data_IF_523826760476
#
_entry.id   IF_523826760476
#
_cell.length_a   1.000
_cell.length_b   1.000
_cell.length_c   1.000
_cell.angle_alpha   90.00
_cell.angle_beta   90.00
_cell.angle_gamma   90.00
#
_symmetry.space_group_name_H-M   'P 1'
#
loop_
_entity.id
_entity.type
_entity.pdbx_description
1 polymer ?
#
# COMPACT_ATOMS: atom_id res chain seq x y z
N UNK A 1 6.72 -17.21 -17.85
CA UNK A 1 7.29 -18.01 -17.36
C UNK A 1 7.95 -17.12 -16.56
N UNK A 2 9.13 -16.70 -16.66
CA UNK A 2 10.32 -16.15 -15.66
C UNK A 2 9.74 -15.08 -14.58
N UNK A 3 8.65 -14.33 -14.60
CA UNK A 3 7.94 -13.46 -13.96
C UNK A 3 7.33 -14.63 -12.49
N UNK A 4 6.84 -15.59 -12.97
CA UNK A 4 6.37 -17.01 -11.89
C UNK A 4 7.35 -17.40 -11.34
N UNK A 5 8.12 -17.99 -11.91
CA UNK A 5 9.55 -18.06 -11.19
C UNK A 5 10.72 -17.09 -10.15
N UNK A 6 10.54 -15.89 -10.62
CA UNK A 6 10.90 -14.62 -9.51
C UNK A 6 10.06 -14.75 -8.56
N UNK A 7 8.55 -15.01 -8.91
CA UNK A 7 7.36 -14.42 -7.61
C UNK A 7 6.51 -15.78 -7.79
N UNK A 8 7.19 -16.72 -6.87
CA UNK A 8 6.29 -18.42 -6.77
C UNK A 8 5.23 -17.95 -6.04
N UNK A 9 5.06 -17.12 -5.05
CA UNK A 9 4.13 -16.81 -4.63
C UNK A 9 2.67 -15.53 -5.53
N UNK A 10 3.20 -15.01 -6.01
CA UNK A 10 2.14 -14.19 -6.77
C UNK A 10 1.10 -14.45 -7.21
N UNK A 11 0.38 -13.38 -7.73
CA UNK A 11 -0.97 -13.74 -8.10
C UNK A 11 -0.90 -12.90 -9.54
N UNK A 12 -1.77 -13.42 -10.66
CA UNK A 12 -1.99 -12.47 -11.36
C UNK A 12 -3.54 -11.61 -11.52
N UNK A 13 -3.34 -10.80 -12.02
CA UNK A 13 -4.14 -9.82 -11.79
C UNK A 13 -4.60 -8.42 -13.17
N UNK A 14 -5.62 -9.04 -13.19
CA UNK A 14 -5.88 -7.92 -14.63
C UNK A 14 -7.09 -6.94 -13.68
N UNK A 15 -7.52 -5.54 -14.63
CA UNK A 15 -8.20 -4.06 -13.78
C UNK A 15 -9.78 -4.85 -12.92
N UNK A 16 -10.36 -6.05 -13.57
CA UNK A 16 -11.43 -6.08 -12.98
C UNK A 16 -11.86 -7.67 -12.94
N UNK A 17 -10.56 -8.79 -12.89
CA UNK A 17 -10.59 -9.76 -12.69
C UNK A 17 -11.41 -10.29 -13.97
N UNK A 18 -11.62 -9.94 -15.31
CA UNK A 18 -12.01 -10.32 -16.43
C UNK A 18 -11.18 -11.24 -17.23
N UNK A 19 -11.66 -11.80 -18.48
CA UNK A 19 -11.29 -12.47 -19.27
C UNK A 19 -9.63 -12.28 -19.61
N UNK A 20 -9.24 -11.28 -19.51
CA UNK A 20 -7.58 -10.67 -19.68
C UNK A 20 -6.83 -11.71 -18.64
N UNK A 21 -6.73 -11.82 -17.05
CA UNK A 21 -6.39 -12.33 -16.66
C UNK A 21 -6.75 -13.93 -16.68
N UNK A 22 -7.61 -14.36 -16.71
CA UNK A 22 -8.06 -15.93 -17.17
C UNK A 22 -7.36 -16.44 -18.61
N UNK A 23 -7.37 -16.00 -19.75
CA UNK A 23 -6.79 -16.23 -20.43
C UNK A 23 -5.04 -16.22 -20.26
N UNK A 24 -4.34 -15.08 -19.91
CA UNK A 24 -3.16 -15.47 -19.08
C UNK A 24 -2.75 -16.70 -18.11
N UNK A 25 -3.83 -16.64 -17.65
CA UNK A 25 -3.97 -18.07 -16.29
C UNK A 25 -4.10 -19.59 -17.29
N UNK A 26 -4.28 -19.59 -18.62
CA UNK A 26 -4.71 -20.41 -18.83
C UNK A 26 -3.71 -20.93 -19.73
N UNK A 27 -3.09 -20.09 -20.44
CA UNK A 27 -1.39 -19.81 -21.18
C UNK A 27 -0.60 -20.82 -20.02
N UNK A 28 -0.40 -20.12 -19.16
CA UNK A 28 0.20 -20.52 -17.82
C UNK A 28 0.20 -22.03 -17.29
N UNK A 29 -1.20 -22.26 -17.49
CA UNK A 29 -1.48 -23.88 -16.97
C UNK A 29 -1.22 -24.77 -17.86
N UNK A 30 -1.31 -24.23 -19.57
CA UNK A 30 -0.93 -25.23 -20.69
C UNK A 30 1.00 -25.20 -20.90
N UNK A 31 1.50 -23.94 -20.25
CA UNK A 31 2.71 -24.44 -20.21
C UNK A 31 2.93 -24.82 -18.68
N UNK A 32 1.90 -25.82 -17.86
CA UNK A 32 2.35 -26.54 -16.64
C UNK A 32 2.76 -25.60 -15.52
N UNK A 33 2.41 -24.86 -15.69
CA UNK A 33 2.51 -23.42 -14.06
C UNK A 33 1.06 -23.17 -13.50
N UNK A 34 0.75 -23.63 -12.42
CA UNK A 34 -0.34 -23.09 -11.97
C UNK A 34 0.13 -21.71 -10.86
N UNK A 35 -0.53 -20.76 -11.24
CA UNK A 35 -0.69 -19.59 -10.67
C UNK A 35 -2.00 -18.98 -10.42
N UNK A 36 -1.94 -18.86 -9.46
CA UNK A 36 -3.39 -17.61 -8.88
C UNK A 36 -3.71 -16.69 -9.28
N UNK A 37 -5.29 -16.54 -9.53
CA UNK A 37 -5.81 -15.13 -9.66
C UNK A 37 -6.14 -14.31 -8.76
N UNK A 38 -6.30 -12.83 -8.87
CA UNK A 38 -6.61 -12.27 -7.78
C UNK A 38 -8.26 -11.75 -8.49
N UNK A 39 -9.42 -12.58 -8.21
CA UNK A 39 -11.11 -12.69 -8.19
C UNK A 39 -11.26 -11.06 -7.96
N UNK A 40 -12.24 -10.46 -8.96
CA UNK A 40 -12.39 -9.47 -8.97
C UNK A 40 -11.24 -8.22 -9.63
N UNK A 41 -10.57 -8.30 -9.45
CA UNK A 41 -9.24 -8.10 -9.85
C UNK A 41 -8.82 -6.91 -9.38
N UNK A 42 -7.60 -5.89 -9.67
CA UNK A 42 -7.56 -4.64 -8.87
C UNK A 42 -8.44 -3.57 -8.33
N UNK A 43 -9.82 -3.88 -9.00
CA UNK A 43 -11.11 -2.99 -8.24
C UNK A 43 -11.30 -3.54 -7.26
N UNK A 44 -11.51 -5.02 -7.00
CA UNK A 44 -11.56 -5.81 -5.60
C UNK A 44 -10.40 -5.53 -4.82
N UNK A 45 -8.99 -5.17 -4.87
CA UNK A 45 -7.93 -5.27 -4.18
C UNK A 45 -8.23 -3.62 -3.42
N UNK A 46 -8.45 -2.89 -4.46
CA UNK A 46 -8.71 -1.83 -3.99
C UNK A 46 -9.47 -1.19 -3.13
N UNK A 47 -10.68 -1.95 -3.37
CA UNK A 47 -11.90 -1.85 -2.35
C UNK A 47 -11.42 -1.96 -1.30
N UNK A 48 -11.12 -3.23 -1.08
CA UNK A 48 -10.17 -4.51 0.07
C UNK A 48 -9.24 -3.36 1.05
N UNK A 49 -8.45 -2.34 0.22
CA UNK A 49 -7.52 -1.84 0.75
C UNK A 49 -7.88 -0.46 1.57
N UNK A 50 -9.39 0.19 0.89
CA UNK A 50 -10.25 1.56 1.26
C UNK A 50 -10.65 0.69 2.70
N UNK A 51 -11.30 -0.24 2.60
CA UNK A 51 -12.19 -0.81 3.94
C UNK A 51 -11.05 -1.16 5.18
N UNK A 52 -9.76 -1.27 4.37
CA UNK A 52 -8.86 -1.76 5.60
C UNK A 52 -8.49 -0.71 6.12
N UNK A 53 -8.26 0.19 5.63
CA UNK A 53 -7.86 1.45 6.13
C UNK A 53 -8.91 1.83 7.04
N UNK A 54 -10.13 2.34 6.42
CA UNK A 54 -11.28 2.55 7.18
C UNK A 54 -12.07 2.22 8.40
N UNK A 55 -11.46 0.61 8.74
CA UNK A 55 -11.43 0.02 9.83
C UNK A 55 -10.06 0.43 10.72
N UNK A 56 -8.87 0.18 10.24
CA UNK A 56 -7.84 0.24 11.04
C UNK A 56 -7.33 1.80 11.38
N UNK A 57 -7.80 3.32 10.60
CA UNK A 57 -7.37 4.37 11.06
C UNK A 57 -9.07 4.41 12.52
N UNK A 58 -9.58 3.13 12.90
CA UNK A 58 -10.26 3.46 14.56
C UNK A 58 -9.64 3.77 15.54
N UNK A 59 -8.51 2.91 15.25
CA UNK A 59 -7.43 2.50 16.12
C UNK A 59 -6.97 4.01 16.79
N UNK A 60 -6.59 4.06 18.39
CA UNK A 60 -6.28 5.17 19.08
C UNK A 60 -4.83 5.97 17.59
N UNK A 61 -4.79 7.36 17.57
CA UNK A 61 -4.09 7.66 16.86
C UNK A 61 -3.21 8.74 17.69
N UNK A 62 -1.91 9.23 17.69
CA UNK A 62 -1.25 10.19 18.56
C UNK A 62 -1.13 11.11 17.45
N UNK A 63 -1.27 12.13 17.05
CA UNK A 63 -0.45 13.08 16.26
C UNK A 63 0.99 13.71 17.09
N UNK A 64 2.49 13.54 16.43
CA UNK A 64 3.14 14.38 16.69
C UNK A 64 2.97 15.89 16.09
N UNK A 65 2.95 17.25 17.04
CA UNK A 65 3.05 18.87 16.54
C UNK A 65 4.59 18.86 16.60
N UNK A 66 4.82 20.12 15.92
CA UNK A 66 6.17 20.69 15.87
C UNK A 66 6.37 21.45 14.80
N UNK A 67 7.13 22.59 14.86
CA UNK A 67 7.64 23.55 13.47
C UNK A 67 8.08 22.52 12.77
N UNK A 68 8.26 23.21 11.41
CA UNK A 68 9.19 22.68 10.37
C UNK A 68 10.37 22.24 10.57
N UNK A 69 11.48 21.35 10.17
CA UNK A 69 12.95 21.43 10.87
C UNK A 69 13.05 20.56 11.78
N UNK A 70 11.75 20.39 12.75
CA UNK A 70 12.77 19.56 13.75
C UNK A 70 12.43 18.32 13.83
N UNK A 71 12.74 16.97 12.80
CA UNK A 71 12.97 15.61 12.77
C UNK A 71 11.76 14.87 13.43
N UNK A 72 10.54 15.54 13.35
CA UNK A 72 9.13 14.58 13.45
C UNK A 72 8.77 13.42 12.23
N UNK A 73 9.32 13.80 11.29
CA UNK A 73 9.36 12.46 9.97
C UNK A 73 10.18 11.13 10.42
N UNK A 74 11.45 11.66 11.09
CA UNK A 74 12.65 11.20 11.54
C UNK A 74 12.00 10.51 12.73
N UNK A 75 10.90 10.70 14.08
CA UNK A 75 11.04 10.19 14.90
C UNK A 75 9.56 9.34 14.92
N UNK A 76 8.64 9.28 14.14
CA UNK A 76 7.49 8.98 13.62
C UNK A 76 8.33 7.67 12.54
N UNK A 77 8.98 7.37 11.93
CA UNK A 77 9.72 7.05 11.20
C UNK A 77 10.78 5.90 12.08
N UNK A 78 10.70 6.13 12.84
CA UNK A 78 11.63 5.15 13.63
C UNK A 78 11.02 4.42 14.67
N UNK A 79 9.69 4.40 14.84
CA UNK A 79 8.83 3.73 15.69
C UNK A 79 7.70 2.82 14.92
N UNK A 80 7.64 1.66 15.85
CA UNK A 80 6.50 0.43 15.40
C UNK A 80 5.77 0.98 14.74
N UNK A 81 4.94 1.75 15.74
CA UNK A 81 3.64 2.24 15.03
C UNK A 81 3.80 3.49 14.10
N UNK A 82 4.32 3.69 13.74
CA UNK A 82 4.48 5.08 13.45
C UNK A 82 3.93 4.97 11.76
N UNK A 83 3.16 5.87 11.00
CA UNK A 83 3.37 5.96 9.65
C UNK A 83 3.39 7.36 9.20
N UNK A 84 4.29 7.56 8.05
CA UNK A 84 4.89 8.60 7.58
C UNK A 84 3.88 8.97 6.26
N UNK A 85 3.33 9.50 6.40
CA UNK A 85 1.61 10.28 5.11
C UNK A 85 2.28 11.21 4.12
N UNK A 86 3.82 11.75 4.69
CA UNK A 86 4.21 12.93 4.01
C UNK A 86 5.25 11.67 2.57
N UNK A 87 6.06 10.82 3.27
CA UNK A 87 6.52 9.58 2.62
C UNK A 87 5.86 8.76 1.69
N UNK A 88 4.61 8.35 2.46
CA UNK A 88 3.61 7.35 1.32
C UNK A 88 3.02 8.49 0.15
N UNK A 89 2.45 9.88 0.71
CA UNK A 89 2.28 10.54 -0.64
C UNK A 89 3.32 11.02 -1.43
N UNK A 90 4.76 10.92 -1.64
CA UNK A 90 5.38 11.59 -2.34
C UNK A 90 5.64 13.29 -1.91
N UNK A 91 5.48 13.51 -0.70
CA UNK A 91 4.25 15.10 -0.36
C UNK A 91 6.02 15.47 0.26
N UNK A 92 6.07 17.06 0.23
CA UNK A 92 7.04 17.44 1.54
C UNK A 92 5.85 18.73 2.15
N UNK A 93 5.94 19.04 3.64
CA UNK A 93 5.28 19.96 4.17
C UNK A 93 5.32 21.11 3.54
N UNK A 94 4.97 21.75 3.72
CA UNK A 94 4.06 23.05 2.95
C UNK A 94 5.60 24.22 2.90
N UNK A 95 6.06 24.06 3.97
CA UNK A 95 7.52 25.20 4.11
C UNK A 95 8.71 24.57 3.28
N UNK A 96 8.69 23.50 3.06
CA UNK A 96 9.80 22.95 1.84
C UNK A 96 9.65 22.70 0.38
N UNK A 97 7.93 23.30 -0.19
CA UNK A 97 7.89 23.28 -1.56
C UNK A 97 7.63 21.61 -2.25
N UNK A 98 8.08 21.62 -3.40
CA UNK A 98 7.24 20.49 -4.22
C UNK A 98 8.89 19.63 -3.72
N UNK A 99 8.71 18.16 -3.87
CA UNK A 99 9.52 16.96 -3.86
C UNK A 99 10.38 16.97 -5.41
N UNK A 100 11.12 16.63 -5.94
CA UNK A 100 11.90 16.52 -6.91
C UNK A 100 11.28 15.22 -7.50
N UNK A 101 10.27 14.34 -7.15
CA UNK A 101 9.09 13.00 -7.26
C UNK A 101 8.12 13.91 -7.65
N UNK A 102 7.22 13.05 -8.39
CA UNK A 102 5.90 13.58 -8.82
C UNK A 102 5.34 12.70 -7.56
N UNK A 103 3.95 13.68 -6.83
CA UNK A 103 3.29 13.02 -5.89
C UNK A 103 2.65 12.20 -6.10
N UNK A 104 2.36 10.93 -5.85
CA UNK A 104 1.52 10.35 -5.92
C UNK A 104 -0.16 10.20 -6.13
N UNK A 105 -0.83 9.45 -6.99
CA UNK A 105 -1.97 9.51 -7.64
C UNK A 105 -2.52 8.71 -6.11
N UNK A 106 -3.77 9.50 -5.78
CA UNK A 106 -4.37 8.99 -4.90
C UNK A 106 -4.58 7.84 -4.34
N UNK A 107 -5.05 7.02 -5.27
CA UNK A 107 -5.06 5.65 -5.24
C UNK A 107 -3.81 4.91 -4.99
N UNK A 108 -2.66 5.15 -5.55
CA UNK A 108 -1.58 4.70 -4.84
C UNK A 108 -0.94 5.02 -3.80
N UNK A 109 -1.25 6.01 -2.90
CA UNK A 109 -1.12 6.66 -1.84
C UNK A 109 -1.70 5.65 -0.69
N UNK A 110 -3.56 6.15 -1.20
CA UNK A 110 -4.50 4.62 -0.48
C UNK A 110 -3.79 3.46 -0.56
N UNK A 111 -3.45 2.95 -1.19
CA UNK A 111 -3.15 2.03 -1.42
C UNK A 111 -1.67 1.23 -0.49
N UNK A 112 -0.53 2.41 -0.56
CA UNK A 112 0.50 2.37 0.25
C UNK A 112 -0.03 2.06 1.72
N UNK A 113 -0.20 3.32 1.99
CA UNK A 113 -1.80 3.27 3.28
C UNK A 113 -2.19 2.16 3.95
N UNK A 114 -2.81 1.46 3.14
CA UNK A 114 -3.69 0.02 3.33
C UNK A 114 -2.30 -1.11 3.96
N UNK A 115 -1.42 -0.86 2.83
CA UNK A 115 -0.09 -1.87 3.02
C UNK A 115 0.47 -1.67 4.26
N UNK A 116 0.71 -0.24 4.54
CA UNK A 116 1.94 -0.14 5.60
C UNK A 116 0.63 -0.12 7.07
N UNK A 117 -0.72 0.06 7.40
CA UNK A 117 -1.03 -0.06 8.48
C UNK A 117 -1.66 -1.29 8.49
N UNK A 118 -1.92 -2.41 7.42
CA UNK A 118 -2.46 -4.04 7.51
C UNK A 118 -0.85 -4.71 8.26
N UNK A 119 0.35 -4.56 7.37
CA UNK A 119 1.73 -5.14 8.10
C UNK A 119 1.51 -4.69 9.53
N UNK A 120 1.24 -3.70 10.24
CA UNK A 120 1.73 -3.23 11.61
C UNK A 120 0.44 -3.65 12.63
N UNK A 121 -0.79 -4.22 11.97
CA UNK A 121 -1.62 -4.12 12.59
C UNK A 121 -1.95 -5.36 13.33
N UNK A 122 -1.23 -6.18 13.22
CA UNK A 122 -1.32 -7.38 14.27
C UNK A 122 -0.06 -6.76 15.67
N UNK A 123 0.43 -6.27 15.51
CA UNK A 123 1.53 -5.81 16.64
C UNK A 123 1.12 -4.42 17.24
N UNK A 124 0.10 -3.59 16.31
CA UNK A 124 0.47 -2.32 16.96
C UNK A 124 -1.00 -2.13 17.10
N UNK A 125 -1.34 -1.31 18.59
CA UNK A 125 -2.89 -1.17 18.81
C UNK A 125 -3.02 0.34 18.84
N UNK A 126 -2.24 0.80 18.50
CA UNK A 126 -2.48 2.52 18.28
C UNK A 126 -1.53 2.84 17.31
N UNK A 127 -1.96 4.04 16.54
CA UNK A 127 -1.00 4.84 15.61
C UNK A 127 -0.21 6.18 15.75
N UNK A 128 1.13 6.49 15.19
CA UNK A 128 1.80 7.83 15.56
C UNK A 128 1.87 8.13 14.56
N UNK A 129 1.34 9.73 14.21
CA UNK A 129 1.41 10.04 12.57
C UNK A 129 2.01 11.74 12.95
N UNK A 130 2.92 12.42 11.93
CA UNK A 130 2.50 13.74 12.18
C UNK A 130 2.11 14.33 10.89
#
# INVERSE_FOLDING_TARGET
LEACARYPHGYLCCARGGQRSHIVQQWLKEAGVDYPLIVGGYKALRQAAIQATDELVQRPIVLIGGCTGNGKTQLVCSRPDGIDLEGLAHHRGSSFGRTLQDQHPQATFENHLAVSLLKKAEQQTRWVLE
#
